data_IF_412563899516
#
_entry.id   IF_412563899516
#
_cell.length_a   1.000
_cell.length_b   1.000
_cell.length_c   1.000
_cell.angle_alpha   90.00
_cell.angle_beta   90.00
_cell.angle_gamma   90.00
#
_symmetry.space_group_name_H-M   'P 1'
#
loop_
_entity.id
_entity.type
_entity.pdbx_description
1 polymer ?
#
# COMPACT_ATOMS: atom_id res chain seq x y z
N UNK A 1 -0.30 -2.20 20.08
CA UNK A 1 -0.60 -2.57 18.54
C UNK A 1 -1.08 -1.57 17.76
N UNK A 2 0.35 -1.48 17.11
CA UNK A 2 -0.42 0.03 16.15
C UNK A 2 -1.26 -0.58 14.85
N UNK A 3 -2.05 -0.58 15.11
CA UNK A 3 -3.66 -0.46 14.18
C UNK A 3 -3.34 0.35 12.99
N UNK A 4 -2.89 0.62 12.09
CA UNK A 4 -3.04 1.52 10.69
C UNK A 4 -4.31 1.59 9.84
N UNK A 5 -4.96 2.81 9.59
CA UNK A 5 -6.40 1.86 8.82
C UNK A 5 -5.72 2.95 7.35
N UNK A 6 -6.27 2.19 6.38
CA UNK A 6 -6.23 2.61 5.32
C UNK A 6 -7.01 3.58 4.48
N UNK A 7 -7.46 4.63 4.16
CA UNK A 7 -8.28 5.00 3.61
C UNK A 7 -8.26 5.33 1.93
N UNK A 8 -9.22 4.67 1.42
CA UNK A 8 -9.34 4.97 -0.15
C UNK A 8 -10.14 5.86 -0.37
N UNK A 9 -9.55 6.61 -1.34
CA UNK A 9 -10.28 8.42 -1.44
C UNK A 9 -11.31 8.15 -2.54
N UNK A 10 -11.12 7.37 -3.93
CA UNK A 10 -12.29 7.36 -4.34
C UNK A 10 -13.39 6.74 -4.19
N UNK A 11 -13.24 5.45 -3.14
CA UNK A 11 -14.16 4.02 -2.70
C UNK A 11 -14.79 4.80 -1.71
N UNK A 12 -14.40 5.76 -1.21
CA UNK A 12 -14.39 5.69 0.37
C UNK A 12 -14.31 4.76 1.77
N UNK A 13 -13.53 3.66 1.15
CA UNK A 13 -13.21 2.54 2.13
C UNK A 13 -12.21 2.66 2.92
N UNK A 14 -12.22 2.13 4.20
CA UNK A 14 -12.24 2.41 5.35
C UNK A 14 -11.34 0.71 6.08
N UNK A 15 -10.19 0.30 5.52
CA UNK A 15 -9.36 -0.74 5.79
C UNK A 15 -8.82 -0.96 7.13
N UNK A 16 -9.06 -1.57 8.26
CA UNK A 16 -7.96 -1.53 9.31
C UNK A 16 -6.96 -2.90 8.46
N UNK A 17 -5.24 -1.69 8.80
CA UNK A 17 -4.24 -2.82 8.50
C UNK A 17 -3.38 -3.66 9.64
N UNK A 18 -4.11 -4.65 10.07
CA UNK A 18 -4.18 -5.78 11.21
C UNK A 18 -2.27 -6.29 10.98
N UNK A 19 -1.54 -5.65 11.62
CA UNK A 19 -0.31 -6.00 11.59
C UNK A 19 0.03 -7.88 11.47
N UNK A 20 -0.20 -8.56 10.69
CA UNK A 20 -0.25 -9.59 10.24
C UNK A 20 0.91 -10.36 9.84
N UNK A 21 1.97 -9.53 9.40
CA UNK A 21 3.34 -9.93 8.49
C UNK A 21 2.55 -10.25 7.11
N UNK A 22 1.47 -10.14 7.03
CA UNK A 22 1.26 -8.69 5.08
C UNK A 22 1.20 -8.02 4.63
N UNK A 23 1.66 -7.74 3.11
CA UNK A 23 2.27 -7.00 2.80
C UNK A 23 0.49 -5.69 2.47
N UNK A 24 1.20 -4.17 2.20
CA UNK A 24 -0.16 -3.63 2.17
C UNK A 24 -1.03 -3.89 0.95
N UNK A 25 -0.32 -4.60 -0.14
CA UNK A 25 -0.76 -5.17 -1.07
C UNK A 25 -2.00 -6.42 -1.20
N UNK A 26 -1.64 -6.87 0.21
CA UNK A 26 -2.14 -8.21 0.69
C UNK A 26 -3.72 -8.15 1.36
N UNK A 27 -3.18 -7.20 2.06
CA UNK A 27 -4.67 -6.43 2.69
C UNK A 27 -5.55 -5.84 1.92
N UNK A 28 -5.23 -5.35 0.57
CA UNK A 28 -5.76 -4.38 0.10
C UNK A 28 -6.91 -5.63 -0.70
N UNK A 29 -5.79 -6.63 -1.42
CA UNK A 29 -7.00 -8.21 -1.97
C UNK A 29 -7.65 -8.82 -0.77
N UNK A 30 -7.27 -9.04 -0.06
CA UNK A 30 -7.99 -9.25 1.35
C UNK A 30 -9.39 -8.67 1.21
N UNK A 31 -9.22 -7.44 1.38
CA UNK A 31 -10.38 -6.33 1.03
C UNK A 31 -11.19 -6.70 -0.34
N UNK A 32 -10.97 -7.05 -1.50
CA UNK A 32 -11.76 -7.26 -2.42
C UNK A 32 -10.95 -6.05 -3.17
N UNK A 33 -9.64 -5.04 -3.04
CA UNK A 33 -9.58 -3.76 -3.30
C UNK A 33 -8.87 -4.11 -4.60
N UNK A 34 -9.14 -4.19 -6.05
CA UNK A 34 -8.59 -4.02 -7.18
C UNK A 34 -7.51 -3.44 -7.27
N UNK A 35 -5.92 -4.13 -7.18
CA UNK A 35 -4.89 -3.49 -7.34
C UNK A 35 -4.05 -3.47 -8.46
N UNK A 36 -3.67 -3.54 -9.73
CA UNK A 36 -2.82 -4.10 -11.10
C UNK A 36 -1.41 -4.48 -9.84
N UNK A 37 -1.25 -5.49 -10.02
CA UNK A 37 0.48 -6.21 -9.87
C UNK A 37 1.00 -7.37 -10.96
N UNK A 38 1.90 -7.24 -10.63
CA UNK A 38 2.82 -7.90 -11.68
C UNK A 38 3.96 -9.29 -10.57
N UNK A 39 5.03 -8.90 -10.19
CA UNK A 39 5.92 -9.27 -9.45
C UNK A 39 6.23 -9.31 -8.18
N UNK A 40 5.19 -8.52 -7.13
CA UNK A 40 4.97 -8.47 -5.91
C UNK A 40 6.12 -8.93 -5.04
N UNK A 41 7.10 -8.08 -5.75
CA UNK A 41 8.58 -8.10 -5.43
C UNK A 41 9.29 -6.06 -4.89
N UNK A 42 8.35 -5.53 -5.58
CA UNK A 42 8.74 -3.64 -5.89
C UNK A 42 10.38 -3.90 -7.23
N UNK A 43 9.88 -4.68 -8.02
CA UNK A 43 11.10 -4.50 -9.02
C UNK A 43 10.58 -4.37 -10.35
N UNK A 44 9.15 -4.46 -10.48
CA UNK A 44 8.05 -4.25 -11.44
C UNK A 44 7.22 -2.71 -11.82
N UNK A 45 7.34 -2.36 -10.34
CA UNK A 45 6.57 -1.34 -10.22
C UNK A 45 4.73 -1.11 -10.76
N UNK A 46 4.34 -2.06 -11.11
CA UNK A 46 3.18 -2.68 -11.90
C UNK A 46 2.12 -2.41 -10.16
N UNK A 47 2.57 -2.64 -8.95
CA UNK A 47 1.86 -2.01 -8.14
C UNK A 47 1.43 -0.76 -7.62
N UNK A 48 2.02 0.13 -8.32
CA UNK A 48 2.34 1.76 -8.27
C UNK A 48 0.61 1.93 -7.48
N UNK A 49 0.61 3.25 -6.40
CA UNK A 49 -0.58 3.45 -6.04
C UNK A 49 0.27 4.83 -5.34
N UNK A 50 -0.77 5.92 -5.58
CA UNK A 50 -0.62 7.71 -4.86
C UNK A 50 -1.03 7.36 -3.58
N UNK A 51 -0.30 7.53 -2.91
CA UNK A 51 -0.45 7.96 -1.20
C UNK A 51 -0.77 9.66 -1.37
N UNK A 52 -1.81 9.95 -0.48
CA UNK A 52 -1.91 11.46 -0.27
C UNK A 52 -1.42 11.90 0.91
N UNK A 53 -2.03 10.52 2.20
CA UNK A 53 -1.59 10.92 2.95
C UNK A 53 -0.65 9.83 4.06
N UNK A 54 0.12 10.14 4.82
CA UNK A 54 0.83 9.35 5.67
C UNK A 54 2.01 9.14 5.44
N UNK A 55 2.43 7.56 5.90
CA UNK A 55 3.86 7.15 5.79
C UNK A 55 3.69 5.80 5.52
N UNK A 56 4.67 5.43 4.73
CA UNK A 56 4.53 3.70 4.66
C UNK A 56 5.86 3.10 4.93
N UNK A 57 6.85 2.13 5.47
CA UNK A 57 7.54 1.95 5.69
C UNK A 57 7.67 0.70 4.35
N UNK A 58 9.03 0.70 4.05
CA UNK A 58 9.55 -0.37 3.24
C UNK A 58 10.52 -1.80 3.30
N UNK A 59 10.19 -3.07 3.50
CA UNK A 59 10.82 -3.86 3.94
C UNK A 59 11.84 -3.96 3.20
N UNK A 60 12.30 -3.78 1.87
CA UNK A 60 13.32 -3.89 0.86
C UNK A 60 13.25 -2.37 0.01
N UNK A 61 14.47 -2.10 -0.06
CA UNK A 61 14.09 -1.03 -1.08
C UNK A 61 13.82 -1.45 -2.59
N UNK A 62 12.49 -0.43 -2.86
CA UNK A 62 12.36 -0.85 -4.41
C UNK A 62 13.35 -0.51 -5.40
N UNK A 63 13.65 -1.67 -6.47
CA UNK A 63 14.01 -0.98 -7.44
C UNK A 63 13.09 -0.39 -8.82
N UNK A 64 12.14 -0.20 -8.38
CA UNK A 64 11.04 0.36 -9.82
C UNK A 64 11.52 1.77 -9.32
N UNK A 65 11.35 2.67 -10.47
CA UNK A 65 11.28 4.25 -10.23
C UNK A 65 10.04 5.00 -9.57
N UNK A 66 10.47 5.27 -8.14
CA UNK A 66 8.91 6.30 -7.75
C UNK A 66 8.66 7.73 -7.92
N UNK A 67 7.32 7.94 -8.35
CA UNK A 67 7.33 9.27 -7.97
C UNK A 67 6.82 9.98 -7.19
N UNK A 68 7.49 11.54 -6.81
CA UNK A 68 6.62 11.74 -5.35
C UNK A 68 5.23 11.56 -4.67
N UNK A 69 4.94 11.20 -3.80
CA UNK A 69 4.05 10.58 -3.29
C UNK A 69 3.52 9.14 -3.72
N UNK A 70 4.23 8.24 -4.86
CA UNK A 70 3.95 7.32 -5.07
C UNK A 70 4.52 6.38 -4.11
N UNK A 71 3.95 5.09 -4.03
CA UNK A 71 3.93 3.77 -3.15
C UNK A 71 4.26 2.51 -4.03
N UNK A 72 4.43 1.48 -3.42
CA UNK A 72 4.38 -0.43 -4.06
C UNK A 72 3.78 -0.83 -2.68
N UNK A 73 2.68 -0.72 -2.73
CA UNK A 73 1.82 -1.84 -1.96
C UNK A 73 2.33 -3.14 -1.23
N UNK A 74 3.16 -3.57 -2.83
CA UNK A 74 3.66 -4.90 -2.43
C UNK A 74 4.70 -5.11 -1.73
N UNK A 75 5.69 -4.40 -1.47
CA UNK A 75 6.68 -4.21 -0.35
C UNK A 75 6.86 -3.43 0.77
N UNK A 76 5.83 -2.71 0.92
CA UNK A 76 5.71 -1.94 1.95
C UNK A 76 4.06 -1.90 3.06
N UNK A 77 4.31 -1.35 4.31
CA UNK A 77 3.21 -1.44 5.19
C UNK A 77 3.18 0.08 5.69
N UNK A 78 1.99 0.28 6.18
CA UNK A 78 1.79 1.32 6.65
C UNK A 78 2.44 1.75 8.54
N UNK A 79 2.67 2.75 8.54
CA UNK A 79 3.56 3.02 9.76
C UNK A 79 2.54 3.69 10.21
N UNK A 80 1.42 5.03 9.87
CA UNK A 80 0.26 5.05 10.53
C UNK A 80 -0.94 5.03 9.34
N UNK A 81 -1.88 5.71 9.80
CA UNK A 81 -3.11 6.25 9.36
C UNK A 81 -2.68 6.48 7.73
N UNK A 82 -2.77 6.06 6.12
CA UNK A 82 -2.87 6.22 5.10
C UNK A 82 -4.03 7.09 4.43
N UNK A 83 -3.57 7.53 3.16
CA UNK A 83 -4.69 7.63 2.43
C UNK A 83 -4.35 7.44 0.61
N UNK A 84 -4.92 7.06 0.29
CA UNK A 84 -4.66 6.00 -1.27
C UNK A 84 -5.70 6.67 -2.19
N UNK A 85 -5.09 6.97 -3.32
CA UNK A 85 -5.86 7.86 -4.02
C UNK A 85 -7.00 6.84 -5.43
N UNK A 86 -7.60 5.66 -4.60
CA UNK A 86 -8.20 4.78 -5.35
C UNK A 86 -9.89 4.79 -4.66
#
# INVERSE_FOLDING_TARGET
>A
MDNATITLRTSGAQIACTDNGHSLLDVLESHQVSVEYQCRSGYCGSCRLRLLKGKVAYRQTPLACLQQGEILPCCCMPLNDIELDM
#
